data_IF_254820115205
#
_entry.id   IF_254820115205
#
_cell.length_a   1.000
_cell.length_b   1.000
_cell.length_c   1.000
_cell.angle_alpha   90.00
_cell.angle_beta   90.00
_cell.angle_gamma   90.00
#
_symmetry.space_group_name_H-M   'P 1'
#
loop_
_entity.id
_entity.type
_entity.pdbx_description
1 polymer ?
#
# COMPACT_ATOMS: atom_id res chain seq x y z
N UNK A 1 -20.24 -9.71 -23.64
CA UNK A 1 -19.75 -7.97 -23.26
C UNK A 1 -18.95 -7.87 -21.99
N UNK A 2 -17.70 -7.77 -21.84
CA UNK A 2 -17.01 -7.32 -20.54
C UNK A 2 -18.22 -5.89 -19.73
N UNK A 3 -17.79 -6.32 -19.03
CA UNK A 3 -18.64 -5.10 -18.26
C UNK A 3 -17.89 -3.94 -18.23
N UNK A 4 -18.18 -2.72 -18.26
CA UNK A 4 -17.40 -1.39 -18.02
C UNK A 4 -16.79 -1.65 -16.43
N UNK A 5 -15.45 -1.02 -16.59
CA UNK A 5 -14.88 -0.72 -15.41
C UNK A 5 -15.86 0.33 -14.69
N UNK A 6 -15.95 -0.21 -13.20
CA UNK A 6 -16.58 1.17 -12.42
C UNK A 6 -15.81 1.77 -11.84
N UNK A 7 -15.11 2.86 -12.27
CA UNK A 7 -14.24 3.55 -11.67
C UNK A 7 -14.52 4.18 -10.33
N UNK A 8 -16.14 4.87 -9.94
CA UNK A 8 -16.63 5.67 -8.84
C UNK A 8 -16.54 4.47 -7.46
N UNK A 9 -17.13 2.95 -8.22
CA UNK A 9 -16.89 2.22 -7.54
C UNK A 9 -15.49 1.50 -7.03
N UNK A 10 -14.29 1.35 -7.83
CA UNK A 10 -13.23 1.50 -7.08
C UNK A 10 -12.33 2.60 -6.51
N UNK A 11 -13.39 3.90 -6.67
CA UNK A 11 -12.94 4.77 -6.07
C UNK A 11 -12.99 4.79 -4.76
N UNK A 12 -14.54 4.39 -4.16
CA UNK A 12 -15.31 4.33 -2.80
C UNK A 12 -13.92 2.84 -2.09
N UNK A 13 -13.91 2.03 -2.67
CA UNK A 13 -12.90 0.98 -2.26
C UNK A 13 -11.29 1.23 -2.08
N UNK A 14 -10.51 2.49 -2.98
CA UNK A 14 -9.84 3.00 -2.50
C UNK A 14 -10.07 3.56 -1.31
N UNK A 15 -10.77 4.78 -1.01
CA UNK A 15 -10.85 5.57 0.25
C UNK A 15 -11.01 4.66 1.13
N UNK A 16 -11.81 3.56 1.31
CA UNK A 16 -12.10 2.74 2.60
C UNK A 16 -10.69 1.91 2.90
N UNK A 17 -10.13 1.47 1.92
CA UNK A 17 -8.40 0.88 2.09
C UNK A 17 -7.65 1.64 2.61
N UNK A 18 -7.67 3.13 2.02
CA UNK A 18 -6.91 3.71 2.77
C UNK A 18 -7.00 4.03 3.85
N UNK A 19 -8.54 4.66 4.42
CA UNK A 19 -8.83 4.87 5.72
C UNK A 19 -8.26 3.97 6.80
N UNK A 20 -8.33 2.93 6.37
CA UNK A 20 -8.02 1.62 6.80
C UNK A 20 -6.53 1.31 7.08
N UNK A 21 -5.72 1.76 6.02
CA UNK A 21 -4.00 1.50 6.49
C UNK A 21 -3.63 2.72 7.42
N UNK A 22 -4.95 3.78 7.07
CA UNK A 22 -3.98 5.32 8.32
C UNK A 22 -4.14 4.76 9.65
N UNK A 23 -5.47 3.90 9.56
CA UNK A 23 -6.02 3.76 11.03
C UNK A 23 -4.49 3.09 11.68
N UNK A 24 -3.90 1.93 11.04
CA UNK A 24 -3.05 0.76 11.62
C UNK A 24 -1.32 1.37 11.17
N UNK A 25 -0.91 2.40 10.79
CA UNK A 25 0.42 2.46 10.14
C UNK A 25 1.25 3.23 11.11
N UNK A 26 0.91 3.65 12.40
CA UNK A 26 1.97 3.86 13.52
C UNK A 26 2.79 5.57 12.86
N UNK A 27 1.32 6.22 12.16
CA UNK A 27 1.82 7.59 11.46
C UNK A 27 3.12 7.61 10.77
N UNK A 28 3.80 6.07 10.15
CA UNK A 28 4.33 6.24 8.88
C UNK A 28 3.73 6.01 7.71
N UNK A 29 4.55 6.24 6.96
CA UNK A 29 4.09 6.79 5.52
C UNK A 29 4.11 5.60 4.48
N UNK A 30 5.75 4.70 4.83
CA UNK A 30 6.11 3.58 4.26
C UNK A 30 5.17 2.60 4.81
N UNK A 31 4.39 2.43 5.96
CA UNK A 31 3.99 1.42 6.05
C UNK A 31 2.45 1.46 6.05
N UNK A 32 1.99 2.68 5.65
CA UNK A 32 0.47 3.01 5.03
C UNK A 32 0.39 2.94 3.63
N UNK A 33 1.80 2.96 2.83
CA UNK A 33 2.18 2.50 1.84
C UNK A 33 2.06 1.09 1.49
N UNK A 34 3.03 0.68 2.32
CA UNK A 34 2.40 -0.88 1.77
C UNK A 34 1.74 -1.88 2.35
N UNK A 35 0.79 -1.33 3.91
CA UNK A 35 -0.56 -1.69 3.91
C UNK A 35 -1.72 -1.63 2.53
N UNK A 36 -1.70 -0.08 2.23
CA UNK A 36 -2.73 0.07 1.27
C UNK A 36 -2.43 -0.34 -0.15
N UNK A 37 -1.10 -0.45 -0.60
CA UNK A 37 -0.80 -1.48 -2.36
C UNK A 37 -1.22 -2.77 -2.00
N UNK A 38 -0.49 -3.58 -0.52
CA UNK A 38 -1.33 -4.97 -0.41
C UNK A 38 -2.27 -5.42 -0.66
N UNK A 39 -3.28 -4.54 -0.34
CA UNK A 39 -4.50 -4.92 -0.34
C UNK A 39 -5.18 -4.15 -1.43
N UNK A 40 -4.76 -2.98 -2.35
CA UNK A 40 -4.93 -3.04 -3.91
C UNK A 40 -4.37 -4.46 -4.48
N UNK A 41 -3.35 -4.37 -4.05
CA UNK A 41 -3.12 -5.70 -5.20
C UNK A 41 -3.55 -7.26 -4.95
N UNK A 42 -4.08 -7.34 -4.10
CA UNK A 42 -5.28 -8.53 -3.85
C UNK A 42 -6.81 -8.70 -4.28
N UNK A 43 -7.00 -6.90 -4.10
CA UNK A 43 -8.20 -6.76 -4.78
C UNK A 43 -8.31 -6.64 -6.64
N UNK A 44 -7.42 -6.19 -7.13
CA UNK A 44 -6.88 -5.67 -7.93
C UNK A 44 -6.75 -6.76 -8.99
N UNK A 45 -6.27 -7.93 -7.94
CA UNK A 45 -5.76 -9.38 -9.14
C UNK A 45 -7.41 -10.26 -9.23
N UNK A 46 -8.24 -9.71 -8.76
CA UNK A 46 -9.79 -10.78 -9.05
C UNK A 46 -10.34 -9.61 -10.60
N UNK A 47 -9.85 -8.59 -10.71
CA UNK A 47 -10.59 -7.86 -11.80
C UNK A 47 -9.83 -8.51 -13.31
N UNK A 48 -10.54 -8.53 -14.38
CA UNK A 48 -9.95 -8.60 -15.28
C UNK A 48 -9.01 -7.76 -15.98
N UNK A 49 -7.84 -8.40 -16.87
CA UNK A 49 -6.56 -7.89 -16.99
C UNK A 49 -6.63 -6.24 -17.00
N UNK A 50 -7.64 -5.89 -18.42
CA UNK A 50 -7.91 -4.32 -18.82
C UNK A 50 -8.22 -3.69 -17.55
N UNK A 51 -8.98 -4.03 -16.53
CA UNK A 51 -9.63 -3.50 -15.18
C UNK A 51 -8.56 -3.44 -14.58
N UNK A 52 -7.78 -4.44 -14.40
CA UNK A 52 -6.71 -4.29 -13.53
C UNK A 52 -5.27 -3.02 -13.16
N UNK A 53 -5.37 -3.05 -14.82
CA UNK A 53 -4.27 -1.39 -14.86
C UNK A 53 -4.90 -0.56 -14.88
N UNK A 54 -6.72 0.00 -15.25
CA UNK A 54 -6.68 0.87 -14.82
C UNK A 54 -7.16 1.26 -12.89
N UNK A 55 -7.82 -0.08 -12.69
CA UNK A 55 -7.57 0.11 -11.43
C UNK A 55 -6.67 0.49 -10.47
N UNK A 56 -4.74 -0.30 -11.15
CA UNK A 56 -3.99 0.40 -10.33
C UNK A 56 -3.23 1.47 -10.85
N UNK A 57 -3.95 2.00 -12.28
CA UNK A 57 -3.51 3.43 -12.37
C UNK A 57 -4.27 4.32 -11.10
N UNK A 58 -5.46 4.58 -11.31
CA UNK A 58 -6.46 4.86 -9.87
C UNK A 58 -5.89 5.14 -8.55
N UNK A 59 -5.66 3.93 -8.08
CA UNK A 59 -4.94 3.83 -6.98
C UNK A 59 -3.59 4.23 -6.62
N UNK A 60 -3.14 4.57 -7.87
CA UNK A 60 -1.94 5.66 -7.87
C UNK A 60 -2.07 7.48 -6.76
N UNK A 61 -3.28 7.42 -7.02
CA UNK A 61 -4.00 9.11 -6.02
C UNK A 61 -4.04 8.95 -4.59
N UNK A 62 -3.57 7.76 -4.33
CA UNK A 62 -4.08 7.56 -2.59
C UNK A 62 -2.06 7.00 -2.40
N UNK A 63 -1.05 7.16 -3.31
CA UNK A 63 -0.10 6.73 -3.05
C UNK A 63 0.26 5.23 -3.36
N UNK A 64 -0.30 4.48 -4.21
CA UNK A 64 -0.13 3.06 -4.37
C UNK A 64 0.97 3.00 -4.67
N UNK A 65 2.16 1.29 -4.13
CA UNK A 65 3.08 1.55 -4.68
C UNK A 65 3.66 -0.07 -5.46
N UNK A 66 4.00 -0.37 -6.20
CA UNK A 66 3.82 -1.41 -6.74
C UNK A 66 4.67 -2.52 -5.81
N UNK A 67 4.83 -4.01 -5.92
CA UNK A 67 6.12 -4.95 -4.98
C UNK A 67 7.29 -4.56 -5.48
N UNK A 68 7.87 -4.07 -6.60
CA UNK A 68 9.06 -3.27 -6.76
C UNK A 68 9.54 -2.30 -5.73
N UNK A 69 8.81 -1.09 -6.32
CA UNK A 69 8.91 0.27 -5.32
C UNK A 69 8.90 -0.13 -3.93
N UNK A 70 7.87 -0.86 -3.51
CA UNK A 70 8.21 -1.31 -1.92
C UNK A 70 9.22 -1.82 -1.45
N UNK A 71 9.82 -2.51 -2.09
CA UNK A 71 11.03 -3.33 -1.72
C UNK A 71 12.34 -2.59 -1.57
N UNK A 72 12.28 -1.39 -2.94
CA UNK A 72 12.93 -0.85 -2.77
C UNK A 72 13.57 0.41 -1.54
N UNK A 73 12.26 0.82 -1.51
CA UNK A 73 11.58 1.72 -0.24
C UNK A 73 12.46 0.78 1.08
N UNK A 74 11.88 -0.53 1.18
CA UNK A 74 12.17 -1.63 2.45
C UNK A 74 14.20 -1.60 2.45
N UNK A 75 14.60 -1.78 1.36
CA UNK A 75 16.11 -2.35 1.63
C UNK A 75 17.00 -0.97 1.63
N UNK A 76 15.91 0.66 1.34
CA UNK A 76 16.68 1.31 1.98
C UNK A 76 16.72 1.94 2.78
N UNK A 77 15.19 2.04 4.19
CA UNK A 77 14.92 1.47 5.03
C UNK A 77 15.88 0.79 6.23
N UNK A 78 16.36 -0.67 5.52
CA UNK A 78 17.03 -1.64 6.39
C UNK A 78 18.72 -0.59 6.13
N UNK A 79 19.36 0.12 5.27
CA UNK A 79 20.29 0.25 5.02
C UNK A 79 20.50 1.90 6.13
N UNK A 80 19.79 2.36 6.56
CA UNK A 80 19.29 4.00 6.83
C UNK A 80 19.05 3.62 8.60
N UNK A 81 18.73 2.34 8.89
CA UNK A 81 18.65 2.37 10.16
C UNK A 81 16.52 2.31 11.12
N UNK A 82 16.15 2.04 9.89
CA UNK A 82 14.30 2.06 9.98
C UNK A 82 14.24 0.86 9.90
N UNK A 83 13.25 -0.15 10.79
CA UNK A 83 12.40 -0.87 10.19
C UNK A 83 11.84 -1.13 8.75
N UNK A 84 11.27 -2.23 9.01
CA UNK A 84 10.78 -2.62 7.43
C UNK A 84 9.22 -1.85 7.70
N UNK A 85 8.75 -0.97 8.37
CA UNK A 85 7.67 -0.36 8.28
C UNK A 85 7.95 1.46 8.42
N UNK A 86 9.53 1.65 8.04
CA UNK A 86 9.85 2.84 7.63
C UNK A 86 9.55 3.87 9.07
N UNK A 87 9.93 3.74 10.24
CA UNK A 87 10.13 3.40 11.57
C UNK A 87 11.27 3.14 12.24
N UNK A 88 12.14 4.21 12.95
CA UNK A 88 13.57 4.31 13.24
C UNK A 88 13.96 2.68 14.33
N UNK A 89 14.64 2.28 14.16
CA UNK A 89 14.87 1.22 15.24
C UNK A 89 14.66 1.55 16.80
N UNK A 90 13.87 0.59 16.95
CA UNK A 90 13.68 0.51 18.43
C UNK A 90 12.87 1.42 18.90
N UNK A 91 12.12 2.39 18.18
CA UNK A 91 10.87 3.23 17.85
C UNK A 91 9.66 2.92 17.41
N UNK A 92 9.93 2.12 16.60
CA UNK A 92 8.54 1.32 16.42
C UNK A 92 7.47 0.81 17.12
N UNK A 93 6.38 1.28 16.92
CA UNK A 93 5.21 0.60 18.41
C UNK A 93 4.81 -0.83 18.05
N UNK A 94 5.06 -1.60 17.09
CA UNK A 94 5.31 -3.01 16.98
C UNK A 94 6.98 -3.82 17.04
N UNK A 95 7.28 -3.23 18.08
CA UNK A 95 8.71 -3.62 18.56
C UNK A 95 9.69 -4.27 17.54
N UNK A 96 10.01 -3.33 16.19
CA UNK A 96 10.90 -3.53 15.51
C UNK A 96 12.19 -2.73 16.42
N UNK A 97 13.32 -3.90 16.36
CA UNK A 97 14.60 -3.83 16.78
C UNK A 97 14.52 -3.32 18.41
N UNK A 98 13.72 -3.99 19.43
CA UNK A 98 14.08 -4.35 20.45
C UNK A 98 14.10 -5.80 20.70
N UNK A 99 15.30 -6.24 20.65
CA UNK A 99 15.99 -7.52 21.16
C UNK A 99 15.66 -7.74 22.46
#
# INVERSE_FOLDING_TARGET
>A
MPHAFDESSWRTVCDEVATRANKGCGLSHDYYVACFSSTIDALAGRLPEDQREQALKIAREWDYATPAERRESQMWNAENGYCSHGIELGCCPAGCGSD
#
